data_IF_061797543223
#
_entry.id   IF_061797543223
#
_cell.length_a   1.000
_cell.length_b   1.000
_cell.length_c   1.000
_cell.angle_alpha   90.00
_cell.angle_beta   90.00
_cell.angle_gamma   90.00
#
_symmetry.space_group_name_H-M   'P 1'
#
loop_
_entity.id
_entity.type
_entity.pdbx_description
1 polymer ?
#
# COMPACT_ATOMS: atom_id res chain seq x y z
N UNK A 1 -16.75 8.36 7.52
CA UNK A 1 -17.02 8.11 5.85
C UNK A 1 -16.65 9.44 5.02
N UNK A 2 -17.53 10.01 5.28
CA UNK A 2 -17.90 11.32 3.82
C UNK A 2 -16.73 12.39 4.44
N UNK A 3 -16.38 12.98 5.66
CA UNK A 3 -15.11 13.74 5.72
C UNK A 3 -13.88 12.64 4.99
N UNK A 4 -14.09 11.37 5.46
CA UNK A 4 -12.51 11.01 5.18
C UNK A 4 -12.17 11.17 3.34
N UNK A 5 -13.58 10.61 2.63
CA UNK A 5 -13.64 10.76 1.62
C UNK A 5 -12.91 12.25 0.61
N UNK A 6 -14.04 12.85 1.22
CA UNK A 6 -13.63 14.85 0.82
C UNK A 6 -12.12 14.91 1.38
N UNK A 7 -11.42 14.35 1.89
CA UNK A 7 -10.03 14.77 3.17
C UNK A 7 -9.28 14.19 1.63
N UNK A 8 -9.42 13.00 1.47
CA UNK A 8 -8.28 11.99 0.80
C UNK A 8 -8.75 12.68 -0.85
N UNK A 9 -9.67 13.38 -1.20
CA UNK A 9 -10.04 13.52 -2.68
C UNK A 9 -9.11 14.67 -2.84
N UNK A 10 -9.01 15.51 -1.51
CA UNK A 10 -8.28 17.08 -1.54
C UNK A 10 -6.74 16.98 -1.96
N UNK A 11 -6.48 15.90 -0.61
CA UNK A 11 -4.84 15.48 -0.81
C UNK A 11 -4.48 14.98 -1.99
N UNK A 12 -5.24 14.05 -2.55
CA UNK A 12 -4.80 13.68 -4.25
C UNK A 12 -5.03 15.24 -4.76
N UNK A 13 -5.96 15.49 -4.90
CA UNK A 13 -6.00 16.69 -5.73
C UNK A 13 -4.83 17.92 -5.61
N UNK A 14 -4.83 18.31 -4.02
CA UNK A 14 -3.13 18.70 -4.06
C UNK A 14 -1.89 18.47 -4.09
N UNK A 15 -1.54 17.21 -4.10
CA UNK A 15 -0.49 16.30 -4.54
C UNK A 15 -0.41 16.53 -6.08
N UNK A 16 -1.16 16.48 -7.08
CA UNK A 16 -1.36 16.39 -8.26
C UNK A 16 -0.90 18.04 -8.83
N UNK A 17 -1.23 19.01 -7.83
CA UNK A 17 -1.53 20.64 -8.36
C UNK A 17 0.14 20.95 -7.99
N UNK A 18 0.74 20.39 -7.75
CA UNK A 18 2.16 21.02 -7.16
C UNK A 18 3.19 21.02 -8.64
N UNK A 19 2.51 22.05 -9.68
CA UNK A 19 3.54 21.84 -11.07
C UNK A 19 5.05 21.73 -10.83
N UNK A 20 5.41 21.99 -9.82
CA UNK A 20 6.84 21.70 -8.88
C UNK A 20 7.65 20.41 -9.37
N UNK A 21 6.64 19.26 -9.03
CA UNK A 21 6.58 17.81 -9.17
C UNK A 21 6.66 17.72 -10.67
N UNK A 22 6.17 18.27 -11.49
CA UNK A 22 6.03 17.61 -12.87
C UNK A 22 7.30 17.56 -13.59
N UNK A 23 8.10 18.12 -13.18
CA UNK A 23 9.58 18.91 -13.34
C UNK A 23 10.82 18.60 -12.63
N UNK A 24 11.11 17.49 -12.21
CA UNK A 24 11.99 16.93 -11.17
C UNK A 24 13.62 17.53 -11.52
N UNK A 25 14.20 18.26 -10.31
CA UNK A 25 15.99 18.82 -10.89
C UNK A 25 16.63 17.19 -10.92
N UNK A 26 17.02 17.44 -12.26
CA UNK A 26 18.53 16.49 -12.08
C UNK A 26 17.95 15.03 -12.81
N UNK A 27 17.02 14.72 -13.04
CA UNK A 27 16.45 13.52 -13.83
C UNK A 27 15.54 14.11 -14.82
N UNK A 28 15.38 13.02 -16.16
CA UNK A 28 14.58 12.70 -16.97
C UNK A 28 13.06 12.19 -16.39
N UNK A 29 12.32 13.42 -16.78
CA UNK A 29 11.02 13.40 -16.11
C UNK A 29 10.08 12.93 -17.78
N UNK A 30 9.26 12.15 -17.73
CA UNK A 30 8.49 11.79 -18.85
C UNK A 30 6.69 11.92 -18.08
N UNK A 31 6.43 13.20 -18.11
CA UNK A 31 5.16 13.71 -17.33
C UNK A 31 4.42 14.12 -18.29
N UNK A 32 4.70 14.10 -19.27
CA UNK A 32 3.99 14.81 -20.38
C UNK A 32 3.90 14.05 -21.66
N UNK A 33 2.93 13.72 -22.48
CA UNK A 33 2.97 12.16 -23.55
C UNK A 33 4.01 13.16 -24.81
N UNK A 34 4.35 12.13 -25.46
CA UNK A 34 5.03 12.24 -26.35
C UNK A 34 6.44 13.19 -26.07
N UNK A 35 6.41 14.07 -24.61
CA UNK A 35 7.82 14.58 -24.22
C UNK A 35 8.76 13.65 -23.75
N UNK A 36 9.91 14.32 -23.22
CA UNK A 36 10.83 13.89 -22.39
C UNK A 36 11.62 15.00 -21.67
N UNK A 37 12.00 15.66 -20.65
CA UNK A 37 12.03 17.15 -20.18
C UNK A 37 12.98 16.41 -19.37
N UNK A 38 14.26 17.15 -19.08
CA UNK A 38 15.11 17.20 -18.00
C UNK A 38 15.63 18.54 -17.21
N UNK A 39 15.58 18.74 -16.19
CA UNK A 39 15.66 20.33 -16.07
C UNK A 39 17.31 19.88 -14.98
N UNK A 40 18.35 20.89 -15.28
CA UNK A 40 19.66 20.78 -14.62
C UNK A 40 19.29 21.17 -13.35
N UNK A 41 18.65 22.32 -13.08
CA UNK A 41 18.72 22.97 -11.85
C UNK A 41 17.50 24.17 -11.87
N UNK A 42 16.52 23.91 -10.79
CA UNK A 42 15.97 25.00 -9.98
C UNK A 42 16.09 25.86 -9.07
N UNK A 43 15.40 26.68 -9.68
CA UNK A 43 15.24 28.16 -8.24
C UNK A 43 14.24 27.83 -7.34
N UNK A 44 14.12 28.16 -5.72
CA UNK A 44 13.44 27.45 -4.82
C UNK A 44 11.76 27.52 -5.05
N UNK A 45 11.65 28.82 -5.93
CA UNK A 45 10.02 29.09 -5.91
C UNK A 45 9.85 28.13 -7.44
N UNK A 46 10.89 27.63 -7.83
CA UNK A 46 10.37 26.32 -8.90
C UNK A 46 9.97 26.92 -10.40
N UNK A 47 9.55 28.53 -10.06
CA UNK A 47 9.30 28.76 -11.56
C UNK A 47 10.50 29.25 -12.46
N UNK A 48 11.57 29.41 -11.77
CA UNK A 48 12.80 29.23 -13.52
C UNK A 48 14.13 28.20 -12.90
N UNK A 49 14.49 27.56 -14.24
CA UNK A 49 14.69 26.57 -14.93
C UNK A 49 16.48 26.70 -15.24
N UNK A 50 16.68 26.17 -15.13
CA UNK A 50 18.23 26.30 -15.77
C UNK A 50 19.00 24.85 -16.46
N UNK A 51 19.48 24.92 -17.20
CA UNK A 51 20.22 23.84 -18.68
C UNK A 51 18.73 22.73 -18.24
N UNK A 52 17.98 23.30 -19.94
CA UNK A 52 16.72 22.31 -20.56
C UNK A 52 17.16 21.60 -21.41
N UNK A 53 17.07 20.20 -21.41
CA UNK A 53 16.93 19.33 -22.74
C UNK A 53 15.17 19.03 -22.29
N UNK A 54 14.67 19.09 -23.87
CA UNK A 54 13.37 18.27 -24.22
C UNK A 54 13.51 17.57 -24.94
N UNK A 55 12.96 16.29 -24.98
CA UNK A 55 13.16 15.34 -26.47
C UNK A 55 11.46 15.48 -26.15
N UNK A 56 11.29 15.10 -27.75
CA UNK A 56 10.20 15.35 -28.44
C UNK A 56 9.94 13.40 -29.09
N UNK A 57 9.19 13.32 -28.89
CA UNK A 57 9.11 11.74 -29.32
C UNK A 57 7.89 11.74 -30.55
N UNK A 58 8.37 11.59 -31.66
CA UNK A 58 7.33 11.04 -32.42
C UNK A 58 6.99 9.53 -32.78
N UNK A 59 6.00 9.05 -32.93
CA UNK A 59 5.37 8.04 -32.91
C UNK A 59 5.67 7.16 -34.40
N UNK A 60 5.68 7.89 -35.52
CA UNK A 60 6.23 7.33 -36.93
C UNK A 60 7.67 7.02 -37.30
N UNK A 61 8.80 8.37 -36.17
CA UNK A 61 10.11 8.26 -36.54
C UNK A 61 11.37 7.93 -35.70
N UNK A 62 10.74 8.60 -34.40
CA UNK A 62 11.50 8.33 -33.44
C UNK A 62 11.75 9.30 -32.31
N UNK A 63 13.07 10.09 -32.20
CA UNK A 63 13.47 10.58 -30.87
C UNK A 63 14.41 11.86 -31.84
N UNK A 64 13.30 12.39 -33.08
CA UNK A 64 13.93 12.92 -33.71
C UNK A 64 13.97 14.52 -33.80
N UNK A 65 13.97 15.33 -32.29
CA UNK A 65 13.73 16.51 -32.33
C UNK A 65 14.45 17.09 -30.87
N UNK A 66 15.51 17.35 -30.81
CA UNK A 66 16.02 17.89 -29.34
C UNK A 66 15.72 19.47 -28.92
N UNK A 67 15.34 19.89 -28.10
CA UNK A 67 15.63 21.33 -27.39
C UNK A 67 16.79 21.17 -26.71
N UNK A 68 17.38 22.17 -26.72
CA UNK A 68 18.25 22.86 -25.43
C UNK A 68 17.85 24.24 -25.39
N UNK A 69 18.15 24.53 -23.88
CA UNK A 69 17.84 25.75 -23.49
C UNK A 69 18.64 26.49 -22.28
N UNK A 70 19.50 27.20 -22.27
CA UNK A 70 20.07 27.56 -20.98
C UNK A 70 19.29 27.99 -19.71
N UNK A 71 18.40 28.91 -19.73
CA UNK A 71 17.11 29.09 -18.85
C UNK A 71 15.89 29.37 -19.33
N UNK A 72 15.04 28.68 -18.61
CA UNK A 72 13.74 29.21 -18.75
C UNK A 72 12.73 28.89 -17.92
N UNK A 73 11.74 29.32 -17.84
CA UNK A 73 10.51 30.38 -16.62
C UNK A 73 9.12 28.84 -17.41
N UNK A 74 8.45 28.57 -16.26
CA UNK A 74 7.46 27.27 -16.50
C UNK A 74 6.22 28.32 -15.76
N UNK A 75 4.67 28.31 -16.18
CA UNK A 75 3.63 29.40 -15.75
C UNK A 75 3.19 28.24 -16.61
N UNK A 76 1.50 28.34 -15.97
CA UNK A 76 0.52 27.84 -16.25
C UNK A 76 -0.80 28.98 -17.04
N UNK A 77 -1.65 28.33 -18.02
CA UNK A 77 -2.46 29.54 -18.17
C UNK A 77 -3.27 29.97 -17.55
N UNK A 78 -4.15 31.17 -17.74
CA UNK A 78 -5.26 31.70 -16.38
C UNK A 78 -6.40 30.59 -16.58
N UNK A 79 -6.71 29.71 -17.48
CA UNK A 79 -7.55 28.66 -17.65
C UNK A 79 -6.69 27.13 -16.98
N UNK A 80 -5.74 27.21 -16.89
CA UNK A 80 -5.34 26.33 -16.47
C UNK A 80 -5.11 25.38 -16.91
N UNK A 81 -5.12 25.14 -18.64
CA UNK A 81 -5.61 23.56 -19.84
C UNK A 81 -3.87 23.99 -20.08
N UNK A 82 -2.69 24.84 -20.09
CA UNK A 82 -1.94 24.53 -20.88
C UNK A 82 -0.68 25.08 -19.63
N UNK A 83 0.59 23.74 -19.46
CA UNK A 83 1.47 24.60 -19.23
C UNK A 83 2.56 24.73 -20.10
N UNK A 84 3.14 26.20 -20.07
CA UNK A 84 4.06 26.93 -21.07
C UNK A 84 5.88 27.09 -20.18
N UNK A 85 6.81 26.67 -21.00
CA UNK A 85 7.83 26.88 -20.55
C UNK A 85 8.17 27.50 -21.91
N UNK A 86 8.80 28.56 -21.12
CA UNK A 86 9.29 30.56 -21.90
C UNK A 86 10.51 29.92 -21.94
N UNK A 87 11.36 29.53 -22.66
CA UNK A 87 12.81 29.23 -22.89
C UNK A 87 13.72 29.92 -23.61
N UNK A 88 14.87 30.27 -23.00
CA UNK A 88 16.04 31.27 -23.97
C UNK A 88 16.67 30.64 -23.96
N UNK A 89 18.17 31.42 -24.88
CA UNK A 89 19.13 31.09 -25.63
C UNK A 89 19.29 29.69 -25.84
N UNK A 90 18.66 29.24 -26.56
CA UNK A 90 18.47 27.77 -26.96
C UNK A 90 18.88 27.34 -28.17
N UNK A 91 18.55 26.27 -28.80
CA UNK A 91 19.08 25.60 -29.93
C UNK A 91 18.29 24.76 -29.86
N UNK A 92 17.32 23.93 -31.32
CA UNK A 92 16.39 23.05 -31.55
C UNK A 92 17.00 22.36 -32.74
N UNK A 93 17.62 21.06 -32.23
CA UNK A 93 17.72 19.87 -33.80
C UNK A 93 16.87 19.14 -33.81
N UNK A 94 16.23 19.62 -35.07
CA UNK A 94 15.47 18.24 -36.13
C UNK A 94 16.17 17.55 -37.00
N UNK A 95 16.03 16.08 -36.96
CA UNK A 95 16.38 15.01 -37.78
C UNK A 95 15.52 14.91 -38.70
N UNK A 96 15.32 15.15 -40.38
CA UNK A 96 14.18 14.48 -40.81
C UNK A 96 14.46 12.97 -41.53
N UNK A 97 14.26 12.41 -41.81
CA UNK A 97 13.94 10.84 -42.52
C UNK A 97 14.36 11.80 -43.83
N UNK A 98 15.07 11.20 -44.66
CA UNK A 98 15.25 11.07 -46.18
C UNK A 98 14.36 10.98 -46.77
N UNK A 99 14.21 11.68 -48.12
CA UNK A 99 12.44 11.65 -49.09
C UNK A 99 13.06 9.78 -49.33
N UNK A 100 12.12 9.26 -49.63
CA UNK A 100 12.22 8.15 -50.24
C UNK A 100 12.42 8.02 -51.91
N UNK A 101 13.22 9.03 -51.85
CA UNK A 101 13.66 9.18 -53.53
C UNK A 101 15.66 8.76 -53.70
N UNK A 102 16.32 9.44 -54.81
CA UNK A 102 17.28 9.42 -54.58
C UNK A 102 18.70 10.12 -53.96
N UNK A 103 18.06 11.12 -53.06
CA UNK A 103 18.87 11.42 -51.84
C UNK A 103 18.79 10.88 -50.37
N UNK A 104 19.43 9.50 -49.97
CA UNK A 104 18.86 8.87 -48.52
C UNK A 104 19.42 9.48 -47.77
N UNK A 105 19.90 10.93 -47.83
CA UNK A 105 20.81 11.76 -46.71
C UNK A 105 20.05 12.00 -45.98
N UNK A 106 19.75 11.64 -44.53
CA UNK A 106 19.53 12.56 -43.25
C UNK A 106 19.63 13.95 -43.02
N UNK A 107 18.40 15.02 -42.95
CA UNK A 107 18.80 16.10 -42.80
C UNK A 107 18.86 16.56 -41.18
N UNK A 108 19.83 17.18 -41.25
CA UNK A 108 20.13 18.13 -39.61
C UNK A 108 19.51 19.30 -39.96
N UNK A 109 18.50 19.61 -39.23
CA UNK A 109 18.23 21.24 -39.26
C UNK A 109 18.55 22.01 -37.32
N UNK A 110 19.10 23.11 -37.88
CA UNK A 110 19.77 23.51 -36.43
C UNK A 110 19.07 24.78 -36.43
N UNK A 111 18.07 25.19 -35.72
CA UNK A 111 17.35 26.39 -34.96
C UNK A 111 18.01 27.16 -33.86
N UNK A 112 18.20 28.31 -33.95
CA UNK A 112 18.96 28.80 -32.43
C UNK A 112 17.94 29.78 -32.64
N UNK A 113 17.41 29.90 -31.09
CA UNK A 113 16.48 31.03 -30.71
C UNK A 113 16.61 32.06 -29.45
N UNK A 114 16.35 33.22 -29.60
CA UNK A 114 16.67 33.77 -28.43
C UNK A 114 15.55 33.74 -27.46
N UNK A 115 14.95 33.35 -27.50
CA UNK A 115 13.45 32.88 -27.03
C UNK A 115 12.38 32.21 -28.19
N UNK A 116 11.91 31.15 -27.48
CA UNK A 116 10.52 30.32 -27.48
C UNK A 116 9.46 29.79 -26.37
N UNK A 117 8.59 29.43 -27.03
CA UNK A 117 7.51 29.27 -25.78
C UNK A 117 7.25 27.69 -26.59
N UNK A 118 7.53 26.60 -25.44
CA UNK A 118 6.79 25.30 -25.41
C UNK A 118 5.42 24.92 -24.92
N UNK A 119 4.52 24.75 -25.34
CA UNK A 119 3.16 24.40 -24.60
C UNK A 119 2.91 22.79 -24.64
N UNK A 120 2.23 22.49 -23.37
CA UNK A 120 1.97 21.33 -22.70
C UNK A 120 0.63 21.56 -22.53
N UNK A 121 -0.17 20.22 -23.24
CA UNK A 121 -1.90 20.55 -23.22
C UNK A 121 -1.48 19.35 -21.19
N UNK A 122 -2.39 19.92 -20.72
CA UNK A 122 -2.60 19.66 -19.76
C UNK A 122 -4.06 19.13 -19.54
N UNK A 123 -4.78 19.03 -20.51
CA UNK A 123 -6.08 18.85 -20.76
C UNK A 123 -6.29 17.01 -20.26
N UNK A 124 -5.23 16.92 -20.48
CA UNK A 124 -5.41 14.81 -19.72
C UNK A 124 -4.87 15.16 -18.53
N UNK A 125 -4.61 15.98 -17.70
CA UNK A 125 -3.96 16.42 -16.49
C UNK A 125 -5.15 17.08 -15.72
N UNK A 126 -6.42 17.54 -16.89
CA UNK A 126 -7.86 18.10 -16.03
C UNK A 126 -8.30 16.84 -15.66
N UNK A 127 -8.62 16.86 -14.00
CA UNK A 127 -9.78 16.88 -13.23
C UNK A 127 -11.05 16.00 -13.90
N UNK A 128 -10.39 14.29 -14.00
CA UNK A 128 -11.44 13.58 -13.95
C UNK A 128 -11.61 13.24 -12.63
N UNK A 129 -12.59 13.61 -12.05
CA UNK A 129 -13.04 13.40 -10.44
C UNK A 129 -12.03 11.83 -10.11
N UNK A 130 -11.07 12.11 -9.29
CA UNK A 130 -10.04 10.59 -9.31
C UNK A 130 -11.29 9.33 -9.05
N UNK A 131 -11.32 8.14 -9.85
CA UNK A 131 -12.67 7.41 -9.85
C UNK A 131 -11.56 6.49 -8.06
N UNK A 132 -12.95 7.12 -7.24
CA UNK A 132 -12.84 6.96 -6.03
C UNK A 132 -12.50 5.22 -5.79
N UNK A 133 -13.26 4.60 -6.57
CA UNK A 133 -12.38 2.96 -6.53
C UNK A 133 -10.79 2.87 -6.52
N UNK A 134 -9.95 3.57 -6.98
CA UNK A 134 -8.73 3.29 -7.27
C UNK A 134 -7.40 3.31 -5.34
N UNK A 135 -8.21 4.29 -4.30
CA UNK A 135 -7.84 4.24 -3.16
C UNK A 135 -7.57 2.55 -2.53
N UNK A 136 -6.32 2.26 -2.35
CA UNK A 136 -6.56 1.01 -1.19
C UNK A 136 -6.85 1.42 0.26
N UNK A 137 -7.32 2.67 0.76
CA UNK A 137 -7.24 2.90 1.90
C UNK A 137 -9.25 3.32 1.27
N UNK A 138 -9.88 2.69 0.39
CA UNK A 138 -11.52 2.92 0.38
C UNK A 138 -11.99 2.26 1.22
N UNK A 139 -12.03 1.46 1.97
CA UNK A 139 -12.63 1.11 2.99
C UNK A 139 -12.85 1.95 4.19
N UNK A 140 -11.84 2.74 4.47
CA UNK A 140 -12.15 3.76 5.41
C UNK A 140 -13.23 4.99 5.25
N UNK A 141 -13.31 5.14 3.73
CA UNK A 141 -14.34 5.82 3.17
C UNK A 141 -15.18 5.43 3.26
N UNK A 142 -15.87 3.95 2.96
CA UNK A 142 -16.95 3.23 2.78
C UNK A 142 -18.17 3.70 4.07
N UNK A 143 -19.33 3.51 3.95
CA UNK A 143 -20.55 3.66 5.05
C UNK A 143 -20.76 1.76 5.00
N UNK A 144 -21.28 1.67 5.91
CA UNK A 144 -21.91 -0.24 6.54
C UNK A 144 -22.13 -0.57 5.37
N UNK A 145 -23.30 -0.20 4.49
CA UNK A 145 -23.85 -0.32 3.92
C UNK A 145 -23.06 -1.32 2.54
N UNK A 146 -22.08 0.10 1.99
CA UNK A 146 -20.91 -0.46 0.81
C UNK A 146 -20.34 -1.47 1.32
N UNK A 147 -19.66 -1.13 2.74
CA UNK A 147 -18.44 -2.66 3.50
C UNK A 147 -19.17 -3.93 2.96
N UNK A 148 -20.39 -4.05 3.32
CA UNK A 148 -21.20 -5.59 3.15
C UNK A 148 -21.47 -5.59 1.59
N UNK A 149 -21.82 -4.70 0.98
CA UNK A 149 -21.63 -5.06 -0.19
C UNK A 149 -20.35 -5.27 -1.24
N UNK A 150 -19.03 -4.75 -1.12
CA UNK A 150 -18.08 -4.97 -1.06
C UNK A 150 -17.43 -6.26 -0.51
N UNK A 151 -17.92 -6.44 0.55
CA UNK A 151 -17.34 -8.24 1.41
C UNK A 151 -17.82 -8.75 0.45
N UNK A 152 -19.15 -8.89 0.12
CA UNK A 152 -19.57 -9.63 -0.61
C UNK A 152 -19.76 -10.01 -1.86
N UNK A 153 -19.13 -9.00 -2.69
CA UNK A 153 -18.44 -9.16 -3.83
C UNK A 153 -16.87 -9.71 -3.65
N UNK A 154 -16.39 -9.06 -2.55
CA UNK A 154 -15.05 -9.61 -3.27
C UNK A 154 -15.32 -10.90 -2.95
N UNK A 155 -15.96 -11.34 -1.90
CA UNK A 155 -16.10 -13.36 -1.24
C UNK A 155 -16.60 -13.83 -2.78
N UNK A 156 -17.77 -13.31 -3.52
CA UNK A 156 -18.17 -14.05 -5.01
C UNK A 156 -17.34 -14.27 -6.07
N UNK A 157 -16.44 -12.99 -6.40
CA UNK A 157 -15.18 -12.65 -6.94
C UNK A 157 -14.25 -14.08 -6.50
N UNK A 158 -13.71 -13.74 -5.28
CA UNK A 158 -12.95 -15.80 -5.03
C UNK A 158 -13.33 -16.71 -4.98
N UNK A 159 -14.90 -16.99 -5.04
CA UNK A 159 -15.52 -18.02 -4.70
C UNK A 159 -15.56 -18.51 -6.42
N UNK A 160 -16.12 -17.77 -7.17
CA UNK A 160 -16.29 -17.83 -9.08
C UNK A 160 -14.69 -17.70 -9.34
N UNK A 161 -14.02 -17.26 -8.76
CA UNK A 161 -12.30 -17.35 -9.37
C UNK A 161 -11.95 -18.48 -9.64
N UNK A 162 -12.35 -19.77 -8.68
CA UNK A 162 -11.87 -21.12 -8.52
C UNK A 162 -12.32 -21.68 -9.39
N UNK A 163 -13.88 -21.91 -9.84
CA UNK A 163 -14.41 -22.39 -11.05
C UNK A 163 -13.69 -21.86 -12.17
N UNK A 164 -13.27 -20.11 -12.71
CA UNK A 164 -12.92 -20.09 -13.52
C UNK A 164 -11.08 -20.71 -13.45
N UNK A 165 -10.77 -20.83 -12.37
CA UNK A 165 -9.51 -21.18 -12.40
C UNK A 165 -9.12 -22.45 -12.86
N UNK A 166 -10.11 -23.28 -12.33
CA UNK A 166 -10.18 -24.94 -13.05
C UNK A 166 -10.52 -25.33 -14.05
N UNK A 167 -10.62 -24.07 -14.67
CA UNK A 167 -11.40 -24.20 -16.22
C UNK A 167 -10.25 -23.94 -17.02
N UNK A 168 -9.70 -23.15 -16.29
CA UNK A 168 -8.13 -22.19 -16.94
C UNK A 168 -7.25 -23.53 -17.18
N UNK A 169 -7.09 -24.37 -15.50
CA UNK A 169 -5.99 -24.98 -15.45
C UNK A 169 -6.21 -26.46 -16.02
N UNK A 170 -7.73 -27.01 -16.10
CA UNK A 170 -7.44 -28.65 -16.71
C UNK A 170 -6.84 -28.51 -17.85
N UNK A 171 -7.43 -27.84 -18.82
CA UNK A 171 -6.52 -28.19 -20.33
C UNK A 171 -4.67 -28.52 -20.20
N UNK A 172 -4.24 -27.75 -19.13
CA UNK A 172 -2.69 -27.97 -19.15
C UNK A 172 -2.07 -29.14 -18.22
N UNK A 173 -3.42 -30.33 -17.41
CA UNK A 173 -3.19 -31.23 -17.03
C UNK A 173 -3.76 -32.36 -18.28
N UNK A 174 -2.98 -33.26 -18.82
CA UNK A 174 -3.12 -33.90 -19.90
C UNK A 174 -4.39 -34.81 -19.31
N UNK A 175 -4.12 -34.79 -18.23
CA UNK A 175 -5.29 -36.46 -17.69
C UNK A 175 -6.43 -35.72 -17.68
N UNK A 176 -6.75 -34.48 -17.56
CA UNK A 176 -8.37 -33.96 -17.79
C UNK A 176 -8.31 -33.46 -19.00
N UNK A 177 -7.56 -33.88 -20.21
CA UNK A 177 -8.41 -33.77 -21.19
C UNK A 177 -8.10 -35.19 -22.17
N UNK A 178 -8.10 -36.09 -21.49
CA UNK A 178 -8.24 -37.33 -22.22
C UNK A 178 -9.96 -38.00 -21.52
N UNK A 179 -10.89 -37.58 -22.54
CA UNK A 179 -12.24 -38.09 -22.67
C UNK A 179 -12.39 -39.87 -21.77
N UNK A 180 -13.30 -39.87 -20.90
CA UNK A 180 -13.48 -40.77 -19.68
C UNK A 180 -14.54 -42.19 -20.47
N UNK A 181 -14.37 -41.58 -21.55
CA UNK A 181 -14.49 -43.04 -23.02
C UNK A 181 -14.14 -42.68 -23.97
N UNK A 182 -12.45 -43.38 -24.38
CA UNK A 182 -11.97 -42.98 -25.82
C UNK A 182 -12.55 -43.01 -26.61
N UNK A 183 -13.77 -43.67 -27.56
CA UNK A 183 -14.35 -44.32 -28.48
C UNK A 183 -13.31 -44.58 -29.93
N UNK A 184 -12.06 -44.99 -29.39
CA UNK A 184 -10.88 -45.16 -30.11
C UNK A 184 -10.53 -46.59 -29.72
N UNK A 185 -9.86 -47.80 -30.44
CA UNK A 185 -9.28 -48.84 -30.20
C UNK A 185 -8.15 -48.42 -29.13
N UNK A 186 -8.21 -48.91 -28.01
CA UNK A 186 -7.43 -48.89 -27.36
C UNK A 186 -5.62 -49.77 -27.88
N UNK A 187 -5.10 -49.19 -28.28
CA UNK A 187 -3.62 -50.04 -28.85
C UNK A 187 -3.13 -50.29 -27.60
N UNK A 188 -2.95 -51.41 -27.28
CA UNK A 188 -2.37 -52.16 -26.10
C UNK A 188 -0.86 -51.52 -25.94
N UNK A 189 -0.19 -50.43 -25.83
CA UNK A 189 0.97 -49.70 -25.10
C UNK A 189 1.34 -50.91 -23.94
N UNK A 190 2.71 -51.22 -24.13
CA UNK A 190 3.65 -52.12 -23.22
C UNK A 190 4.12 -50.94 -23.02
N UNK A 191 3.69 -50.35 -21.75
CA UNK A 191 5.04 -49.41 -21.05
C UNK A 191 5.65 -49.86 -20.01
N UNK A 192 6.69 -51.42 -20.35
CA UNK A 192 7.67 -52.32 -19.50
C UNK A 192 8.92 -51.12 -19.93
N UNK A 193 8.83 -49.77 -18.76
CA UNK A 193 10.54 -49.39 -19.19
C UNK A 193 10.50 -48.20 -18.98
N UNK A 194 12.07 -47.51 -18.73
CA UNK A 194 11.89 -46.02 -18.59
C UNK A 194 11.59 -45.62 -20.11
N UNK A 195 10.46 -44.61 -19.79
CA UNK A 195 9.40 -43.95 -20.64
C UNK A 195 10.28 -43.02 -21.97
N UNK A 196 11.20 -42.82 -21.20
CA UNK A 196 12.62 -41.87 -22.17
C UNK A 196 13.28 -42.63 -23.52
N UNK A 197 13.23 -44.16 -22.43
CA UNK A 197 14.11 -45.38 -23.63
C UNK A 197 12.76 -45.34 -24.87
N UNK A 198 11.38 -44.94 -24.63
CA UNK A 198 10.61 -45.27 -25.73
C UNK A 198 10.65 -43.75 -27.13
N UNK A 199 11.60 -42.85 -26.99
CA UNK A 199 11.79 -42.28 -27.90
C UNK A 199 13.27 -42.14 -28.27
N UNK A 200 13.03 -41.47 -29.33
CA UNK A 200 14.61 -41.51 -30.04
C UNK A 200 15.66 -40.88 -29.37
N UNK A 201 16.81 -40.96 -29.33
CA UNK A 201 17.88 -40.37 -28.68
C UNK A 201 17.88 -38.90 -28.94
N UNK A 202 18.09 -38.52 -30.08
CA UNK A 202 17.87 -37.15 -30.48
C UNK A 202 16.45 -36.74 -30.21
N UNK A 203 15.35 -37.40 -30.00
CA UNK A 203 13.71 -36.77 -29.47
C UNK A 203 14.01 -36.17 -28.00
N UNK A 204 14.66 -37.38 -27.16
CA UNK A 204 14.71 -36.87 -25.43
C UNK A 204 15.12 -35.95 -25.06
N UNK A 205 15.79 -35.02 -25.51
CA UNK A 205 16.14 -33.65 -25.14
C UNK A 205 15.54 -32.49 -25.23
N UNK A 206 14.66 -32.53 -26.55
CA UNK A 206 13.62 -31.87 -26.84
C UNK A 206 11.83 -32.29 -25.93
N UNK A 207 11.90 -33.35 -25.87
CA UNK A 207 10.88 -33.98 -25.19
C UNK A 207 10.89 -33.53 -23.24
N UNK A 208 12.10 -33.86 -22.97
CA UNK A 208 12.04 -33.02 -21.43
C UNK A 208 12.19 -31.71 -21.40
N UNK A 209 12.84 -31.31 -22.73
CA UNK A 209 13.03 -29.83 -22.67
C UNK A 209 11.43 -29.01 -22.78
N UNK A 210 10.38 -29.91 -23.75
CA UNK A 210 9.44 -29.50 -24.08
C UNK A 210 8.49 -29.59 -22.36
N UNK A 211 8.81 -30.53 -21.63
CA UNK A 211 7.72 -31.36 -20.84
C UNK A 211 8.41 -30.22 -19.36
N UNK A 212 9.62 -29.55 -19.35
CA UNK A 212 10.04 -28.75 -18.37
C UNK A 212 9.56 -27.63 -18.50
N UNK A 213 9.29 -26.81 -19.43
CA UNK A 213 8.84 -25.89 -19.85
C UNK A 213 7.34 -25.86 -19.37
N UNK A 214 6.27 -26.84 -19.77
CA UNK A 214 4.90 -27.08 -19.39
C UNK A 214 4.77 -27.09 -18.34
N UNK A 215 5.83 -27.82 -17.41
CA UNK A 215 5.73 -27.94 -15.66
C UNK A 215 6.29 -26.27 -15.28
N UNK A 216 7.04 -25.49 -15.68
CA UNK A 216 7.56 -23.95 -15.09
C UNK A 216 5.89 -23.11 -15.84
N UNK A 217 6.02 -23.26 -16.54
CA UNK A 217 4.84 -22.12 -16.90
C UNK A 217 3.70 -22.59 -15.93
N UNK A 218 3.15 -23.76 -15.72
CA UNK A 218 2.18 -23.85 -15.10
C UNK A 218 2.47 -23.59 -13.91
N UNK A 219 3.69 -23.82 -13.05
CA UNK A 219 4.19 -23.39 -12.30
C UNK A 219 3.87 -22.15 -11.21
N UNK A 220 4.43 -20.88 -12.79
CA UNK A 220 4.29 -19.59 -12.53
C UNK A 220 2.85 -19.29 -12.49
N UNK A 221 1.76 -20.01 -13.30
CA UNK A 221 0.13 -19.35 -13.17
C UNK A 221 -0.17 -19.71 -11.59
N UNK A 222 0.11 -20.69 -11.47
CA UNK A 222 -0.25 -21.58 -9.80
C UNK A 222 0.56 -20.53 -8.65
N UNK A 223 1.65 -20.06 -8.83
CA UNK A 223 2.10 -19.48 -8.15
C UNK A 223 1.53 -17.76 -8.30
N UNK A 224 1.48 -17.54 -9.52
CA UNK A 224 0.59 -15.87 -9.61
C UNK A 224 -0.62 -15.85 -8.90
N UNK A 225 -1.29 -17.26 -9.06
CA UNK A 225 -3.26 -17.27 -8.90
C UNK A 225 -2.54 -17.54 -6.72
N UNK A 226 -2.15 -18.07 -6.52
CA UNK A 226 -1.90 -18.24 -5.06
C UNK A 226 -1.86 -16.76 -4.03
N UNK A 227 -0.48 -16.17 -4.86
CA UNK A 227 -0.77 -14.58 -4.23
C UNK A 227 -1.56 -13.67 -4.97
N UNK A 228 -2.28 -13.84 -6.25
CA UNK A 228 -3.51 -12.86 -5.99
C UNK A 228 -4.74 -13.60 -5.23
N UNK A 229 -5.34 -14.78 -4.65
CA UNK A 229 -6.30 -15.01 -3.97
C UNK A 229 -5.52 -14.58 -2.83
N UNK A 230 -4.30 -14.51 -2.27
CA UNK A 230 -3.65 -14.30 -1.03
C UNK A 230 -4.67 -12.62 -0.72
N UNK A 231 -3.96 -11.88 -1.64
CA UNK A 231 -4.46 -10.54 -2.22
C UNK A 231 -5.82 -10.40 -1.89
N UNK A 232 -7.02 -10.67 -2.67
CA UNK A 232 -8.19 -10.96 -2.24
C UNK A 232 -8.71 -11.39 -0.74
N UNK A 233 -8.03 -12.42 -0.52
CA UNK A 233 -8.10 -12.60 1.34
C UNK A 233 -7.90 -11.63 1.94
N UNK A 234 -6.58 -10.96 2.29
CA UNK A 234 -6.58 -9.49 2.52
C UNK A 234 -7.57 -8.51 2.37
N UNK A 235 -7.73 -8.01 1.67
CA UNK A 235 -8.52 -6.96 0.91
C UNK A 235 -10.59 -7.62 1.78
N UNK A 236 -10.80 -8.76 2.02
CA UNK A 236 -11.90 -9.33 2.67
C UNK A 236 -11.26 -9.15 4.33
N UNK A 237 -10.38 -9.44 4.33
CA UNK A 237 -10.07 -9.12 6.14
C UNK A 237 -10.40 -7.53 6.41
N UNK A 238 -9.31 -6.74 5.59
CA UNK A 238 -9.50 -5.63 5.81
C UNK A 238 -11.01 -4.45 5.76
N UNK A 239 -11.65 -5.14 4.97
CA UNK A 239 -13.30 -4.51 4.97
C UNK A 239 -14.05 -5.00 6.03
N UNK A 240 -13.29 -6.09 6.91
CA UNK A 240 -14.42 -6.84 7.72
C UNK A 240 -13.74 -5.99 9.07
N UNK A 241 -12.19 -5.37 8.72
CA UNK A 241 -11.94 -4.91 10.09
C UNK A 241 -12.44 -3.96 10.31
N UNK A 242 -12.11 -2.69 9.32
CA UNK A 242 -13.43 -1.32 9.44
C UNK A 242 -14.50 -1.35 9.50
N UNK A 243 -15.35 -2.83 8.75
CA UNK A 243 -16.60 -2.58 9.68
C UNK A 243 -16.82 -2.66 11.38
N UNK A 244 -15.82 -3.58 11.91
CA UNK A 244 -15.57 -3.84 13.24
C UNK A 244 -15.03 -2.81 14.15
N UNK A 245 -14.43 -2.06 13.69
CA UNK A 245 -13.63 -0.68 13.97
C UNK A 245 -15.21 0.29 14.54
N UNK A 246 -16.04 0.83 13.34
CA UNK A 246 -16.66 1.89 13.54
C UNK A 246 -17.58 1.17 14.63
N UNK A 247 -17.79 0.01 14.97
CA UNK A 247 -18.54 -0.51 16.31
C UNK A 247 -17.47 -0.19 17.87
N UNK A 248 -16.53 -0.65 17.91
CA UNK A 248 -15.48 -1.29 18.39
C UNK A 248 -14.91 0.69 19.23
N UNK A 249 -14.82 1.59 18.28
CA UNK A 249 -14.74 2.72 18.76
C UNK A 249 -15.46 3.51 19.33
N UNK A 250 -17.40 3.43 19.14
CA UNK A 250 -18.38 3.64 20.35
C UNK A 250 -17.59 2.79 21.64
N UNK A 251 -17.94 1.49 21.39
CA UNK A 251 -18.23 0.39 22.03
C UNK A 251 -16.79 1.35 23.04
N UNK A 252 -15.61 1.30 23.04
CA UNK A 252 -14.40 1.75 23.42
C UNK A 252 -14.53 3.22 24.51
N UNK A 253 -15.71 3.73 24.16
CA UNK A 253 -15.78 5.24 24.93
C UNK A 253 -16.46 5.03 26.00
N UNK A 254 -17.62 3.85 26.06
CA UNK A 254 -18.44 2.88 27.37
C UNK A 254 -17.39 2.41 28.18
N UNK A 255 -16.63 1.98 27.81
CA UNK A 255 -15.07 0.96 28.29
C UNK A 255 -14.52 1.88 29.01
N UNK A 256 -13.99 2.74 28.38
CA UNK A 256 -13.03 4.22 28.94
C UNK A 256 -13.62 4.48 29.86
N UNK A 257 -15.12 4.95 29.85
CA UNK A 257 -15.88 5.63 30.75
C UNK A 257 -16.15 4.86 32.04
N UNK A 258 -16.13 3.70 32.02
CA UNK A 258 -16.41 2.83 33.33
C UNK A 258 -14.95 2.56 33.75
N UNK A 259 -14.08 2.95 33.69
CA UNK A 259 -12.64 3.19 33.88
C UNK A 259 -12.59 3.85 34.69
N UNK A 260 -12.48 5.01 33.85
CA UNK A 260 -12.09 6.63 34.08
C UNK A 260 -13.04 7.31 35.67
N UNK A 261 -14.37 7.15 35.45
CA UNK A 261 -15.17 7.04 36.35
C UNK A 261 -15.19 6.74 37.84
N UNK A 262 -15.16 5.38 38.18
CA UNK A 262 -14.31 5.11 39.45
C UNK A 262 -12.92 5.13 39.64
N UNK A 263 -12.14 5.37 38.87
CA UNK A 263 -10.61 5.71 39.13
C UNK A 263 -10.52 7.48 39.94
N UNK A 264 -11.39 8.41 39.37
CA UNK A 264 -11.72 9.53 39.60
C UNK A 264 -12.67 9.48 41.36
N UNK A 265 -13.46 8.55 41.20
CA UNK A 265 -14.02 8.72 42.71
C UNK A 265 -13.25 8.46 43.38
N UNK A 266 -12.33 7.14 43.12
CA UNK A 266 -11.60 6.50 44.24
C UNK A 266 -10.48 7.10 44.99
N UNK A 267 -9.82 7.86 43.80
CA UNK A 267 -8.39 8.44 44.17
C UNK A 267 -8.57 10.05 44.44
N UNK A 268 -9.48 10.13 45.86
CA UNK A 268 -9.51 11.38 46.18
C UNK A 268 -8.24 12.28 47.03
N UNK A 269 -7.23 11.63 47.26
CA UNK A 269 -6.40 11.76 48.03
C UNK A 269 -4.90 12.06 47.01
N UNK A 270 -4.77 13.10 46.19
CA UNK A 270 -4.04 13.44 45.06
C UNK A 270 -4.27 14.47 44.12
N UNK A 271 -5.44 15.57 44.32
CA UNK A 271 -5.44 16.98 43.38
C UNK A 271 -5.95 16.21 42.24
N UNK A 272 -6.40 17.14 41.22
CA UNK A 272 -6.89 16.80 40.13
C UNK A 272 -5.78 15.75 38.78
N UNK A 273 -5.03 15.89 39.39
CA UNK A 273 -3.63 15.30 38.21
C UNK A 273 -3.79 14.05 38.42
N UNK A 274 -3.82 12.99 39.61
CA UNK A 274 -3.44 11.90 39.57
C UNK A 274 -4.85 10.99 39.27
N UNK A 275 -5.68 11.02 39.04
CA UNK A 275 -6.92 10.24 38.10
C UNK A 275 -6.58 10.46 36.71
N UNK A 276 -6.44 11.59 36.45
CA UNK A 276 -6.03 11.56 34.58
C UNK A 276 -5.04 11.13 34.23
N UNK A 277 -4.23 11.08 34.81
CA UNK A 277 -2.56 10.25 34.63
C UNK A 277 -2.78 8.46 34.81
N UNK A 278 -3.76 8.24 35.55
CA UNK A 278 -4.01 6.75 35.50
C UNK A 278 -5.10 6.54 34.39
N UNK A 279 -6.45 7.46 33.94
CA UNK A 279 -6.83 6.93 33.27
C UNK A 279 -6.24 7.12 31.69
N UNK A 280 -5.29 8.17 31.97
CA UNK A 280 -4.17 7.91 30.44
C UNK A 280 -3.53 6.60 30.78
N UNK A 281 -2.91 6.29 31.11
CA UNK A 281 -2.56 4.63 31.15
C UNK A 281 -2.76 3.70 30.84
N UNK A 282 -4.67 3.93 31.45
CA UNK A 282 -5.09 2.77 30.84
C UNK A 282 -5.62 2.99 29.21
N UNK A 283 -5.82 4.54 29.05
CA UNK A 283 -5.94 4.54 27.31
C UNK A 283 -4.97 4.05 26.70
N UNK A 284 -3.74 4.09 27.07
CA UNK A 284 -2.32 3.72 26.57
C UNK A 284 -2.29 2.19 25.72
N UNK A 285 -3.13 1.41 27.09
CA UNK A 285 -3.17 -0.14 27.34
C UNK A 285 -4.36 -0.17 26.34
N UNK A 286 -5.09 0.24 26.42
CA UNK A 286 -6.09 0.04 25.80
C UNK A 286 -5.76 0.23 23.77
N UNK A 287 -5.15 1.28 23.90
CA UNK A 287 -4.74 1.23 22.40
C UNK A 287 -3.57 0.57 21.69
N UNK A 288 -2.84 0.28 22.69
CA UNK A 288 -1.89 -0.70 22.59
C UNK A 288 -2.51 -2.03 21.83
N UNK A 289 -3.20 -2.86 23.11
CA UNK A 289 -3.79 -3.96 22.52
C UNK A 289 -4.46 -3.70 21.50
N UNK A 290 -5.48 -2.72 21.19
CA UNK A 290 -6.18 -2.79 20.36
C UNK A 290 -5.19 -2.80 18.75
N UNK A 291 -4.20 -1.74 18.83
CA UNK A 291 -3.51 -1.88 17.43
C UNK A 291 -2.71 -3.22 17.43
N UNK A 292 -2.56 -3.69 18.17
CA UNK A 292 -1.98 -5.42 18.24
C UNK A 292 -3.13 -5.90 17.91
N UNK A 293 -4.16 -5.92 18.06
CA UNK A 293 -5.01 -6.95 17.74
C UNK A 293 -5.86 -6.63 16.15
N UNK A 294 -5.64 -5.24 15.98
CA UNK A 294 -6.03 -5.04 14.24
C UNK A 294 -4.40 -5.74 13.44
N UNK A 295 -3.73 -5.22 14.02
CA UNK A 295 -3.07 -6.06 12.79
C UNK A 295 -2.63 -7.36 13.06
N UNK A 296 -3.28 -7.96 13.76
CA UNK A 296 -3.18 -9.47 13.83
C UNK A 296 -4.36 -10.30 13.09
N UNK A 297 -5.65 -9.32 13.32
CA UNK A 297 -6.74 -9.22 12.34
C UNK A 297 -6.34 -9.01 10.07
N UNK A 298 -5.81 -8.12 10.85
CA UNK A 298 -5.19 -7.75 9.05
C UNK A 298 -4.29 -9.24 8.64
N UNK A 299 -3.35 -9.60 9.11
CA UNK A 299 -2.55 -10.76 8.84
C UNK A 299 -2.89 -12.06 8.90
N UNK A 300 -4.20 -12.10 9.79
CA UNK A 300 -5.08 -13.28 9.17
C UNK A 300 -4.58 -14.52 10.10
N UNK A 301 -3.43 -13.96 11.39
CA UNK A 301 -3.54 -14.48 12.61
C UNK A 301 -4.60 -14.86 13.24
N UNK A 302 -5.86 -14.16 13.55
CA UNK A 302 -6.91 -13.97 13.97
C UNK A 302 -8.20 -13.71 13.53
N UNK A 303 -9.09 -14.32 13.38
CA UNK A 303 -10.47 -13.49 12.96
C UNK A 303 -10.91 -11.67 13.57
N UNK A 304 -10.83 -11.45 12.22
CA UNK A 304 -11.25 -10.10 12.44
C UNK A 304 -12.09 -9.45 13.64
N UNK A 305 -12.77 -10.21 13.73
CA UNK A 305 -14.38 -10.02 14.91
C UNK A 305 -13.68 -10.14 16.47
N UNK A 306 -12.61 -11.10 16.07
CA UNK A 306 -11.74 -11.23 17.53
C UNK A 306 -10.76 -10.31 18.13
N UNK A 307 -9.93 -9.88 16.97
CA UNK A 307 -8.61 -9.11 16.58
C UNK A 307 -9.55 -7.62 17.21
N UNK A 308 -10.29 -7.31 16.59
CA UNK A 308 -10.61 -5.75 16.80
C UNK A 308 -11.42 -5.56 18.14
N UNK A 309 -11.96 -6.64 18.79
CA UNK A 309 -12.84 -6.70 19.98
C UNK A 309 -11.99 -7.10 21.48
N UNK A 310 -10.67 -7.67 20.94
CA UNK A 310 -10.03 -8.34 22.06
C UNK A 310 -9.25 -6.86 23.55
N UNK A 311 -9.33 -5.70 22.82
CA UNK A 311 -9.65 -5.26 23.86
C UNK A 311 -10.27 -4.52 24.60
N UNK A 312 -11.41 -4.83 23.78
CA UNK A 312 -12.94 -4.50 24.92
C UNK A 312 -13.07 -5.51 26.09
N UNK A 313 -13.53 -6.63 25.23
CA UNK A 313 -13.22 -7.93 25.97
C UNK A 313 -11.75 -7.95 27.48
N UNK A 314 -11.02 -7.85 27.03
CA UNK A 314 -10.17 -7.95 28.04
C UNK A 314 -10.60 -6.51 28.96
N UNK A 315 -10.76 -5.24 28.58
CA UNK A 315 -11.20 -3.93 29.79
C UNK A 315 -12.16 -4.12 30.26
N UNK A 316 -13.12 -4.52 29.68
CA UNK A 316 -14.58 -4.65 30.14
C UNK A 316 -14.70 -5.04 31.63
N UNK A 317 -14.29 -6.35 31.79
CA UNK A 317 -14.41 -6.82 33.04
C UNK A 317 -13.51 -5.94 34.28
N UNK A 318 -12.43 -5.89 33.77
CA UNK A 318 -11.34 -4.71 34.49
C UNK A 318 -12.29 -3.45 34.92
N UNK A 319 -12.56 -2.76 34.07
CA UNK A 319 -13.56 -1.85 34.01
C UNK A 319 -15.35 -1.90 35.46
N UNK A 320 -15.44 -2.64 34.57
CA UNK A 320 -16.49 -3.76 36.12
C UNK A 320 -16.16 -3.38 36.96
N UNK A 321 -15.50 -4.69 37.32
CA UNK A 321 -14.83 -4.55 38.65
C UNK A 321 -14.12 -3.34 39.41
N UNK A 322 -13.72 -2.70 38.74
CA UNK A 322 -13.16 -1.29 39.31
C UNK A 322 -14.82 -0.10 39.98
N UNK A 323 -15.78 -0.71 39.05
CA UNK A 323 -17.03 0.01 38.81
C UNK A 323 -17.27 0.08 40.34
N UNK A 324 -17.52 -1.37 40.23
CA UNK A 324 -18.53 -2.13 41.50
C UNK A 324 -17.56 -1.93 42.78
N UNK A 325 -15.70 -2.31 43.06
CA UNK A 325 -15.04 -1.77 44.15
C UNK A 325 -15.46 -0.21 44.10
N UNK A 326 -15.23 0.77 43.54
CA UNK A 326 -15.96 2.23 43.75
C UNK A 326 -16.86 2.32 44.17
N UNK A 327 -18.12 1.83 43.95
CA UNK A 327 -19.66 1.87 44.72
C UNK A 327 -19.72 0.66 46.20
N UNK A 328 -18.80 0.27 46.51
CA UNK A 328 -18.79 -0.71 47.51
C UNK A 328 -17.74 -0.19 48.20
N UNK A 329 -17.24 1.26 48.68
CA UNK A 329 -16.16 2.04 49.36
C UNK A 329 -15.08 1.30 49.41
N UNK A 330 -14.44 0.58 49.06
CA UNK A 330 -13.44 -0.29 49.03
C UNK A 330 -11.73 0.95 48.32
N UNK A 331 -11.34 0.48 49.84
CA UNK A 331 -9.67 1.70 49.79
C UNK A 331 -8.92 0.71 48.91
N UNK A 332 -8.88 0.00 47.76
CA UNK A 332 -8.29 -0.90 47.17
C UNK A 332 -6.67 -0.10 46.60
N UNK A 333 -6.61 1.37 46.94
CA UNK A 333 -5.40 2.15 46.20
C UNK A 333 -5.06 2.70 47.74
N UNK A 334 -5.04 2.32 48.62
CA UNK A 334 -4.45 3.07 49.46
C UNK A 334 -3.13 3.38 49.29
N UNK A 335 -2.29 4.35 49.24
CA UNK A 335 -1.17 5.07 48.49
C UNK A 335 0.37 4.41 49.74
N UNK A 336 -0.43 4.54 50.96
CA UNK A 336 0.58 3.91 51.89
C UNK A 336 1.17 2.29 51.73
N UNK A 337 0.51 1.32 51.34
CA UNK A 337 0.59 -0.21 51.43
C UNK A 337 1.60 0.05 49.80
N UNK A 338 0.83 0.42 49.16
CA UNK A 338 1.98 0.34 47.91
C UNK A 338 3.57 1.12 47.78
N UNK A 339 3.72 1.86 48.98
CA UNK A 339 4.79 2.93 49.20
C UNK A 339 5.38 2.14 50.27
N UNK A 340 4.83 1.55 51.34
CA UNK A 340 5.63 0.14 52.05
C UNK A 340 6.04 -0.96 50.74
N UNK A 341 5.29 -1.57 50.61
CA UNK A 341 6.23 -2.07 49.48
C UNK A 341 7.22 -2.03 48.46
N UNK A 342 7.12 -0.92 47.72
CA UNK A 342 8.11 -0.03 47.21
C UNK A 342 9.50 0.14 47.55
N UNK A 343 9.30 0.31 49.20
CA UNK A 343 10.25 0.69 49.87
C UNK A 343 10.54 -0.41 50.49
N UNK A 344 10.49 -1.83 50.77
CA UNK A 344 10.83 -3.12 51.36
C UNK A 344 11.37 -3.79 50.18
N UNK A 345 11.15 -3.54 48.47
CA UNK A 345 11.90 -3.79 47.51
C UNK A 345 12.55 -3.03 47.59
N UNK A 346 12.80 -1.83 47.77
CA UNK A 346 14.43 -1.07 47.65
C UNK A 346 14.84 -1.22 48.75
N UNK A 347 15.07 -1.70 49.77
CA UNK A 347 15.73 -2.10 51.06
C UNK A 347 16.10 -3.26 51.05
N UNK A 348 15.57 -4.05 50.57
CA UNK A 348 16.20 -5.41 49.80
C UNK A 348 16.79 -5.50 49.20
N UNK A 349 16.67 -4.65 47.95
CA UNK A 349 18.06 -4.31 47.22
C UNK A 349 19.18 -3.36 47.74
N UNK A 350 19.48 -2.89 48.85
CA UNK A 350 20.07 -1.80 49.48
C UNK A 350 21.27 -2.93 50.17
N UNK A 351 19.93 -3.87 51.04
CA UNK A 351 21.15 -4.56 51.36
C UNK A 351 21.80 -5.81 50.89
N UNK A 352 21.37 -6.24 49.63
CA UNK A 352 22.26 -6.75 48.73
C UNK A 352 23.72 -6.44 48.62
N UNK A 353 23.56 -4.71 48.18
CA UNK A 353 24.94 -3.76 48.33
C UNK A 353 25.53 -3.15 49.10
N UNK A 354 25.21 -3.98 50.12
CA UNK A 354 26.26 -3.54 51.43
C UNK A 354 26.70 -4.33 52.37
N UNK A 355 27.64 -5.70 51.63
CA UNK A 355 27.40 -6.80 52.47
C UNK A 355 29.33 -6.22 52.14
N UNK A 356 30.37 -6.12 53.78
CA UNK A 356 31.25 -5.71 53.44
C UNK A 356 32.58 -6.54 52.58
N UNK A 357 33.33 -5.87 52.06
CA UNK A 357 34.81 -6.33 51.41
C UNK A 357 35.60 -6.80 52.80
N UNK A 358 35.30 -8.53 52.73
CA UNK A 358 36.48 -9.01 53.61
C UNK A 358 37.75 -8.63 53.27
N UNK A 359 38.70 -8.62 54.63
CA UNK A 359 40.21 -8.34 54.20
C UNK A 359 40.96 -9.62 54.25
N UNK A 360 41.74 -9.40 53.04
CA UNK A 360 42.91 -9.80 52.49
C UNK A 360 43.96 -9.67 54.00
N UNK A 361 44.42 -10.59 54.48
CA UNK A 361 45.50 -11.14 54.85
C UNK A 361 46.26 -11.78 54.18
#
# INVERSE_FOLDING_TARGET
PVANLKYYSLLYDARQQKSTNLLPEGIFSSSFPNYTIRVHKKDPDGIRLYGMMIYEKNTSTGNNNVIFAKEGSMYRTPDDSYLVLKLKNGVRYEESSGDKGFNPRQRLIRQRFKETEQKFDLSNLKFKRTNESEFKSAYQMMNLKQLKHERKTLEFKLDSGLATEFRTFSPYVKYFSVPHQPKSNQIKYNLAGNLLNTFKPEERLGAVGAALGEVRSLQDIITSKIEARKGSSDNIRRTMVEYQRKFTLSAACLVLFLIGAPLGAIIRKGGLGLPVVVSVVFFLIYHIISTIGEKSAKDGNVPPAVGMWIAIVVLTPLGLFLTYKAATDSALFDLDIYKKFFLRIAEQTSKRLKKPKASLN
#
